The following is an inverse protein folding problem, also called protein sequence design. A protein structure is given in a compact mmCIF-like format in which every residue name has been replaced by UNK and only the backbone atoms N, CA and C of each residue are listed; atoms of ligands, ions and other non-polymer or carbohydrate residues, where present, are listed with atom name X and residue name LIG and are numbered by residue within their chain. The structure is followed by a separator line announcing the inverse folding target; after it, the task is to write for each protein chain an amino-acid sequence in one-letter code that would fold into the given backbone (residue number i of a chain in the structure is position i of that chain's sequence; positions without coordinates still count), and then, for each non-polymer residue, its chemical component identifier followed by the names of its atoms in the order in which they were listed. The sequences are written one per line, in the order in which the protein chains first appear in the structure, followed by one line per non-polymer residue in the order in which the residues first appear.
data_IF_500291750301
#
_entry.id   IF_500291750301
#
_cell.length_a   1.000
_cell.length_b   1.000
_cell.length_c   1.000
_cell.angle_alpha   90.00
_cell.angle_beta   90.00
_cell.angle_gamma   90.00
#
_symmetry.space_group_name_H-M   'P 1'
#
loop_
_entity.id
_entity.type
_entity.pdbx_description
1 polymer ?
#
# COMPACT_ATOMS: atom_id res chain seq x y z
N UNK A 1 -4.40 -46.36 -50.79
CA UNK A 1 -3.38 -45.30 -50.19
C UNK A 1 -4.52 -44.47 -49.87
N UNK A 2 -4.91 -43.99 -48.85
CA UNK A 2 -5.97 -43.05 -48.40
C UNK A 2 -5.81 -42.16 -47.57
N UNK A 3 -5.51 -40.99 -48.23
CA UNK A 3 -4.99 -39.75 -47.07
C UNK A 3 -6.23 -39.76 -46.04
N UNK A 4 -6.09 -39.78 -44.80
CA UNK A 4 -6.67 -39.42 -43.93
C UNK A 4 -6.37 -37.42 -43.80
N UNK A 5 -6.79 -36.65 -44.45
CA UNK A 5 -6.93 -35.26 -43.96
C UNK A 5 -7.25 -34.96 -42.56
N UNK A 6 -6.49 -35.18 -41.45
CA UNK A 6 -6.67 -34.56 -40.39
C UNK A 6 -7.19 -32.84 -40.54
N UNK A 7 -8.38 -32.86 -40.03
CA UNK A 7 -9.69 -31.70 -40.10
C UNK A 7 -8.53 -31.00 -38.55
N UNK A 8 -7.97 -29.76 -38.98
CA UNK A 8 -7.44 -28.77 -37.80
C UNK A 8 -8.80 -28.16 -37.09
N UNK A 9 -8.57 -28.13 -35.67
CA UNK A 9 -9.70 -28.06 -34.96
C UNK A 9 -9.95 -26.27 -35.22
N UNK A 10 -11.34 -25.70 -35.89
CA UNK A 10 -11.27 -24.44 -36.02
C UNK A 10 -10.79 -23.82 -34.49
N UNK A 11 -10.54 -22.74 -34.24
CA UNK A 11 -10.03 -21.83 -33.20
C UNK A 11 -11.34 -20.72 -33.53
N UNK A 12 -12.22 -21.12 -32.65
CA UNK A 12 -13.36 -20.13 -32.23
C UNK A 12 -12.87 -19.15 -32.08
N UNK A 13 -13.14 -17.84 -33.16
CA UNK A 13 -12.97 -16.31 -32.40
C UNK A 13 -13.84 -16.05 -31.32
N UNK A 14 -13.60 -16.76 -30.04
CA UNK A 14 -15.23 -16.23 -29.15
C UNK A 14 -15.00 -15.08 -29.29
N UNK A 15 -16.23 -13.91 -29.17
CA UNK A 15 -16.54 -12.85 -29.07
C UNK A 15 -15.90 -12.09 -28.28
N UNK A 16 -15.16 -10.56 -28.45
CA UNK A 16 -14.30 -10.59 -27.39
C UNK A 16 -15.43 -9.77 -25.92
N UNK A 17 -14.67 -11.02 -25.09
CA UNK A 17 -15.33 -10.87 -23.15
C UNK A 17 -15.19 -9.13 -23.13
N UNK A 18 -16.01 -8.96 -22.73
CA UNK A 18 -15.63 -8.05 -22.25
C UNK A 18 -15.09 -7.63 -20.76
N UNK A 19 -13.85 -6.78 -20.80
CA UNK A 19 -12.94 -6.55 -19.69
C UNK A 19 -13.76 -6.68 -17.91
N UNK A 20 -14.78 -5.74 -18.38
CA UNK A 20 -15.44 -5.27 -16.84
C UNK A 20 -16.96 -5.64 -17.04
N UNK A 21 -17.00 -6.83 -15.96
CA UNK A 21 -18.18 -7.51 -15.50
C UNK A 21 -18.69 -6.81 -14.79
N UNK A 22 -20.35 -6.69 -14.23
CA UNK A 22 -20.90 -6.32 -13.18
C UNK A 22 -19.80 -6.51 -11.91
N UNK A 23 -19.90 -7.85 -11.71
CA UNK A 23 -19.23 -8.35 -10.45
C UNK A 23 -17.90 -7.47 -10.13
N UNK A 24 -17.31 -7.67 -11.09
CA UNK A 24 -15.59 -7.24 -11.54
C UNK A 24 -15.73 -5.53 -11.32
N UNK A 25 -16.70 -4.99 -11.70
CA UNK A 25 -16.70 -3.12 -11.78
C UNK A 25 -17.33 -2.90 -10.20
N UNK A 26 -18.20 -3.91 -9.70
CA UNK A 26 -18.30 -3.22 -8.20
C UNK A 26 -17.32 -3.76 -7.14
N UNK A 27 -16.86 -4.69 -7.56
CA UNK A 27 -14.97 -5.16 -6.57
C UNK A 27 -14.21 -3.87 -6.67
N UNK A 28 -13.78 -3.22 -8.21
CA UNK A 28 -12.83 -2.32 -8.16
C UNK A 28 -13.63 -1.38 -7.62
N UNK A 29 -14.68 -0.90 -7.27
CA UNK A 29 -15.38 0.04 -6.57
C UNK A 29 -15.48 -0.08 -5.17
N UNK A 30 -15.48 -1.72 -5.11
CA UNK A 30 -15.42 -1.66 -2.75
C UNK A 30 -13.78 -1.62 -2.91
N UNK A 31 -12.93 -1.67 -3.73
CA UNK A 31 -11.38 -1.66 -3.27
C UNK A 31 -11.15 -0.06 -3.24
N UNK A 32 -11.99 0.57 -4.17
CA UNK A 32 -11.12 2.39 -4.47
C UNK A 32 -12.20 2.73 -3.15
N UNK A 33 -13.31 2.31 -2.64
CA UNK A 33 -13.75 3.20 -1.36
C UNK A 33 -13.46 2.95 -0.29
N UNK A 34 -12.56 1.44 0.01
CA UNK A 34 -12.08 0.80 1.41
C UNK A 34 -10.69 1.81 1.50
N UNK A 35 -9.63 1.56 0.19
CA UNK A 35 -8.79 2.49 0.00
C UNK A 35 -8.99 4.14 0.85
N UNK A 36 -9.98 4.38 -0.24
CA UNK A 36 -10.49 6.12 0.09
C UNK A 36 -10.71 6.18 1.29
N UNK A 37 -11.69 5.14 2.39
CA UNK A 37 -11.60 5.00 4.18
C UNK A 37 -10.44 4.85 4.42
N UNK A 38 -9.49 4.05 4.20
CA UNK A 38 -8.05 4.17 4.77
C UNK A 38 -7.74 5.53 4.49
N UNK A 39 -7.56 6.21 3.65
CA UNK A 39 -6.17 7.25 3.37
C UNK A 39 -6.81 8.45 4.07
N UNK A 40 -8.41 8.78 3.67
CA UNK A 40 -8.41 9.88 4.76
C UNK A 40 -8.14 10.20 6.22
N UNK A 41 -8.47 9.09 6.86
CA UNK A 41 -7.96 9.40 8.30
C UNK A 41 -6.28 8.32 8.83
N UNK A 42 -5.84 7.86 7.63
CA UNK A 42 -4.44 7.88 7.83
C UNK A 42 -3.45 8.84 8.81
N UNK A 43 -3.57 9.79 8.22
CA UNK A 43 -2.68 10.90 8.44
C UNK A 43 -3.67 11.63 9.60
N UNK A 44 -4.67 11.81 9.40
CA UNK A 44 -5.81 12.92 10.14
C UNK A 44 -5.67 12.14 11.73
N UNK A 45 -6.06 10.43 12.14
CA UNK A 45 -5.94 10.17 13.26
C UNK A 45 -4.94 10.56 14.24
N UNK A 46 -3.38 10.41 13.66
CA UNK A 46 -2.19 11.18 14.55
C UNK A 46 -2.51 12.20 14.75
N UNK A 47 -2.87 13.09 13.94
CA UNK A 47 -2.92 14.47 14.20
C UNK A 47 -4.46 14.74 15.00
N UNK A 48 -5.58 13.94 15.28
CA UNK A 48 -6.64 14.06 16.34
C UNK A 48 -6.24 13.87 17.89
N UNK A 49 -5.07 12.37 17.73
CA UNK A 49 -4.27 12.20 19.05
C UNK A 49 -3.42 12.91 19.39
N UNK A 50 -3.02 13.87 18.28
CA UNK A 50 -2.18 15.03 18.77
C UNK A 50 -2.82 16.09 19.73
N UNK A 51 -4.17 16.90 19.05
CA UNK A 51 -5.07 17.63 19.14
C UNK A 51 -5.39 18.09 20.78
N UNK A 52 -5.50 15.88 20.74
CA UNK A 52 -6.21 15.69 22.23
C UNK A 52 -4.96 15.68 23.40
N UNK A 53 -3.95 15.95 23.36
CA UNK A 53 -3.01 15.95 23.77
C UNK A 53 -1.89 14.95 23.92
N UNK A 54 -2.03 13.43 22.99
CA UNK A 54 -0.79 12.60 22.67
C UNK A 54 0.37 12.84 22.76
N UNK A 55 1.51 12.05 23.12
CA UNK A 55 2.91 12.49 23.42
C UNK A 55 2.76 11.88 21.27
N UNK A 56 4.01 12.52 20.58
CA UNK A 56 4.36 11.20 19.75
C UNK A 56 4.56 9.99 19.68
N UNK A 57 4.99 9.15 20.94
CA UNK A 57 4.64 7.80 21.02
C UNK A 57 3.21 7.66 20.82
N UNK A 58 2.30 8.14 21.51
CA UNK A 58 0.95 7.85 21.14
C UNK A 58 0.19 8.33 19.93
N UNK A 59 0.97 9.33 19.23
CA UNK A 59 0.28 9.64 17.96
C UNK A 59 0.85 8.21 17.12
N UNK A 60 2.09 7.53 17.09
CA UNK A 60 3.05 6.96 16.27
C UNK A 60 1.94 5.58 16.83
N UNK A 61 1.57 5.28 17.78
CA UNK A 61 1.26 3.79 18.24
C UNK A 61 -0.54 4.11 17.30
N UNK A 62 -0.96 4.87 17.12
CA UNK A 62 -2.29 5.25 16.57
C UNK A 62 -2.09 4.33 15.02
N UNK A 63 -1.27 4.80 14.57
CA UNK A 63 -0.71 4.28 13.29
C UNK A 63 -0.63 2.48 13.60
N UNK A 64 0.41 2.33 14.27
CA UNK A 64 0.84 0.86 14.64
C UNK A 64 -0.11 0.02 14.59
N UNK A 65 -1.03 0.53 15.55
CA UNK A 65 -2.31 0.07 16.11
C UNK A 65 -3.46 -0.43 14.60
N UNK A 66 -3.65 0.55 13.92
CA UNK A 66 -4.12 0.22 12.29
C UNK A 66 -3.46 -0.67 11.62
N UNK A 67 -2.15 -0.71 11.36
CA UNK A 67 -1.21 -1.85 10.34
C UNK A 67 -1.49 -2.87 11.12
N UNK A 68 -0.89 -3.04 12.58
CA UNK A 68 -1.42 -4.34 13.16
C UNK A 68 -2.38 -4.75 13.28
N UNK A 69 -3.80 -4.14 13.12
CA UNK A 69 -4.98 -4.76 12.48
C UNK A 69 -5.28 -5.50 11.36
N UNK A 70 -4.56 -4.43 10.16
CA UNK A 70 -4.19 -5.23 8.90
C UNK A 70 -3.72 -6.53 8.47
N UNK A 71 -2.57 -6.19 9.32
CA UNK A 71 -1.69 -7.81 9.25
C UNK A 71 -2.58 -8.53 10.33
N UNK A 72 -2.81 -8.57 11.30
CA UNK A 72 -3.76 -9.68 11.86
C UNK A 72 -4.87 -10.07 11.05
N UNK A 73 -5.73 -9.07 10.17
CA UNK A 73 -7.01 -9.02 9.44
C UNK A 73 -6.29 -10.54 7.79
N UNK A 74 -5.32 -10.02 7.64
CA UNK A 74 -4.40 -10.61 6.10
C UNK A 74 -4.25 -11.93 6.76
N UNK A 75 -3.82 -11.96 7.90
CA UNK A 75 -3.58 -13.68 8.57
C UNK A 75 -4.29 -14.43 8.80
N UNK A 76 -5.69 -14.08 8.86
CA UNK A 76 -7.02 -14.61 9.44
C UNK A 76 -8.14 -15.09 8.22
N UNK A 77 -7.81 -13.78 7.09
CA UNK A 77 -8.36 -13.61 5.72
C UNK A 77 -8.82 -15.14 5.21
N UNK A 78 -7.77 -15.54 4.52
CA UNK A 78 -7.82 -16.97 3.69
C UNK A 78 -8.29 -17.71 4.30
N UNK A 79 -8.61 -18.32 5.63
CA UNK A 79 -9.41 -19.06 6.74
C UNK A 79 -10.91 -18.53 6.47
N UNK A 80 -10.84 -17.24 6.45
CA UNK A 80 -12.36 -16.80 6.78
C UNK A 80 -13.16 -17.09 5.56
N UNK A 81 -12.49 -16.38 3.92
CA UNK A 81 -12.96 -16.66 2.81
C UNK A 81 -13.55 -17.90 2.53
N UNK A 82 -12.73 -18.81 3.13
CA UNK A 82 -12.81 -20.60 2.87
C UNK A 82 -14.02 -20.96 3.77
N UNK A 83 -14.32 -20.50 4.59
CA UNK A 83 -15.27 -20.86 5.93
C UNK A 83 -16.78 -20.32 5.35
N UNK A 84 -16.49 -18.92 5.35
CA UNK A 84 -18.39 -17.76 5.37
C UNK A 84 -17.72 -17.13 3.74
N UNK A 85 -16.91 -17.46 2.88
CA UNK A 85 -16.93 -17.00 1.55
C UNK A 85 -17.13 -15.09 1.23
N UNK A 86 -16.92 -14.87 0.46
CA UNK A 86 -16.79 -13.12 0.19
C UNK A 86 -17.50 -12.18 0.37
N UNK A 87 -18.76 -12.67 0.43
CA UNK A 87 -19.88 -11.65 0.90
C UNK A 87 -19.92 -11.31 2.22
N UNK A 88 -19.72 -12.67 2.96
CA UNK A 88 -19.52 -12.30 4.46
C UNK A 88 -18.37 -11.34 5.22
N UNK A 89 -17.21 -11.90 4.73
CA UNK A 89 -15.57 -11.64 4.69
C UNK A 89 -15.84 -10.24 4.24
N UNK A 90 -16.28 -9.60 3.13
CA UNK A 90 -16.53 -8.04 2.70
C UNK A 90 -17.29 -7.62 3.34
N UNK A 91 -18.77 -8.08 3.80
CA UNK A 91 -19.75 -7.34 4.62
C UNK A 91 -18.56 -7.20 6.22
N UNK A 92 -18.10 -7.94 6.44
CA UNK A 92 -17.44 -7.97 7.78
C UNK A 92 -16.21 -6.85 8.06
N UNK A 93 -15.60 -6.49 7.04
CA UNK A 93 -14.32 -5.55 6.69
C UNK A 93 -15.24 -3.96 6.43
N UNK A 94 -15.94 -4.10 5.31
CA UNK A 94 -16.87 -2.96 5.57
C UNK A 94 -17.35 -2.31 6.88
N UNK A 95 -17.65 -3.03 7.65
CA UNK A 95 -18.29 -2.48 8.80
C UNK A 95 -17.20 -1.92 10.05
N UNK A 96 -16.13 -3.11 9.90
CA UNK A 96 -15.02 -2.60 10.87
C UNK A 96 -14.14 -1.55 10.63
N UNK A 97 -13.98 -1.47 8.88
CA UNK A 97 -13.69 -0.44 8.30
C UNK A 97 -14.36 0.82 8.62
N UNK A 98 -15.72 1.22 8.65
CA UNK A 98 -16.55 2.30 8.40
C UNK A 98 -17.09 2.50 9.72
N UNK A 99 -17.81 1.95 10.18
CA UNK A 99 -18.65 1.84 11.61
C UNK A 99 -17.93 2.97 12.53
N UNK A 100 -16.61 2.37 13.11
CA UNK A 100 -15.92 2.73 13.90
C UNK A 100 -15.07 4.37 13.57
N UNK A 101 -15.62 4.85 12.42
CA UNK A 101 -14.78 6.10 12.16
C UNK A 101 -15.81 6.69 12.55
N UNK A 102 -17.54 6.48 12.93
CA UNK A 102 -18.74 7.02 13.36
C UNK A 102 -18.27 7.51 14.79
N UNK A 103 -17.41 7.00 15.91
CA UNK A 103 -17.10 7.04 17.36
C UNK A 103 -15.78 7.87 17.39
N UNK A 104 -15.17 8.66 16.23
CA UNK A 104 -14.04 9.58 16.37
C UNK A 104 -15.12 10.84 16.65
N UNK A 105 -15.12 11.45 17.89
CA UNK A 105 -15.40 12.69 18.06
C UNK A 105 -13.84 13.78 18.67
N UNK A 106 -14.06 14.93 18.65
CA UNK A 106 -13.12 15.46 19.21
C UNK A 106 -12.51 15.31 20.56
N UNK A 107 -11.23 15.18 20.91
CA UNK A 107 -10.56 15.04 22.16
C UNK A 107 -11.18 13.59 22.76
N UNK A 108 -10.76 12.23 21.93
CA UNK A 108 -11.08 11.50 22.25
C UNK A 108 -10.39 10.88 22.92
N UNK A 109 -10.69 10.02 24.09
CA UNK A 109 -9.29 8.94 24.26
C UNK A 109 -7.97 8.20 23.83
N UNK A 110 -7.13 8.76 24.02
CA UNK A 110 -5.86 7.51 23.58
C UNK A 110 -6.33 6.44 22.90
N UNK A 111 -6.82 5.82 24.23
CA UNK A 111 -7.33 4.33 24.23
C UNK A 111 -8.19 4.14 23.32
N UNK A 112 -9.09 5.15 23.00
CA UNK A 112 -9.98 4.46 21.75
C UNK A 112 -9.80 4.85 20.57
N UNK A 113 -9.06 5.95 20.47
CA UNK A 113 -8.62 6.23 19.03
C UNK A 113 -7.80 5.03 18.63
N UNK A 114 -6.73 4.00 19.42
CA UNK A 114 -6.00 3.23 19.12
C UNK A 114 -7.27 1.74 19.29
N UNK A 115 -7.78 1.77 19.25
CA UNK A 115 -9.22 0.79 19.83
C UNK A 115 -9.76 0.93 18.41
N UNK A 116 -10.29 1.98 17.48
CA UNK A 116 -10.71 2.43 16.27
C UNK A 116 -10.11 2.10 15.55
N UNK A 117 -8.65 2.74 15.26
CA UNK A 117 -7.38 2.47 14.39
C UNK A 117 -7.66 0.94 14.18
N UNK A 118 -7.40 0.32 15.50
CA UNK A 118 -7.28 -1.43 15.21
C UNK A 118 -7.93 -1.80 14.27
N UNK A 119 -9.64 -1.60 14.73
CA UNK A 119 -11.03 -1.91 14.34
C UNK A 119 -10.57 -1.73 12.79
N UNK A 120 -10.51 -0.68 12.32
CA UNK A 120 -10.45 -0.17 11.22
C UNK A 120 -9.67 -0.77 10.36
N UNK A 121 -7.81 -0.52 10.65
CA UNK A 121 -7.37 -1.44 10.13
C UNK A 121 -7.25 -2.66 9.55
N UNK A 122 -8.19 -3.94 10.77
CA UNK A 122 -8.47 -4.90 10.77
C UNK A 122 -9.69 -4.95 9.40
N UNK A 123 -10.69 -4.48 9.24
CA UNK A 123 -11.79 -4.08 8.30
C UNK A 123 -11.19 -3.95 6.90
N UNK A 124 -9.94 -2.80 6.96
CA UNK A 124 -9.01 -2.78 5.83
C UNK A 124 -8.55 -4.15 5.37
N UNK A 125 -7.61 -4.95 6.10
CA UNK A 125 -6.66 -5.95 5.54
C UNK A 125 -8.29 -6.98 5.21
N UNK A 126 -9.28 -7.07 6.07
CA UNK A 126 -10.45 -8.18 5.13
C UNK A 126 -11.01 -7.83 3.34
N UNK A 127 -10.91 -6.30 4.13
CA UNK A 127 -11.39 -5.90 2.54
C UNK A 127 -10.70 -6.42 1.38
N UNK A 128 -9.50 -5.42 1.56
CA UNK A 128 -8.04 -5.87 0.58
C UNK A 128 -7.78 -7.18 0.34
N UNK A 129 -7.36 -8.25 0.97
CA UNK A 129 -7.67 -9.11 0.84
C UNK A 129 -8.74 -9.93 0.00
N UNK A 130 -9.99 -9.49 0.52
CA UNK A 130 -11.28 -10.57 0.02
C UNK A 130 -11.16 -9.73 -1.57
N UNK A 131 -11.08 -8.67 -1.83
CA UNK A 131 -11.31 -7.89 -3.10
C UNK A 131 -10.51 -7.82 -4.16
N UNK A 132 -8.78 -8.21 -3.53
CA UNK A 132 -7.83 -8.79 -4.83
C UNK A 132 -8.20 -10.65 -4.93
N UNK A 133 -8.71 -10.99 -3.92
CA UNK A 133 -9.50 -12.83 -4.18
C UNK A 133 -10.38 -12.72 -5.22
N UNK A 134 -11.55 -11.82 -5.25
CA UNK A 134 -12.62 -11.59 -5.97
C UNK A 134 -11.91 -11.18 -7.56
N UNK A 135 -11.25 -9.98 -7.32
CA UNK A 135 -10.41 -9.87 -9.00
C UNK A 135 -9.40 -10.57 -9.85
N UNK A 136 -8.81 -11.28 -8.74
CA UNK A 136 -8.14 -12.44 -9.48
C UNK A 136 -9.05 -13.68 -10.37
N UNK A 137 -10.33 -14.01 -9.19
CA UNK A 137 -11.16 -14.70 -10.20
C UNK A 137 -12.09 -14.33 -10.96
N UNK A 138 -12.28 -13.02 -10.95
CA UNK A 138 -13.30 -12.30 -12.29
C UNK A 138 -12.55 -12.30 -13.04
N UNK A 139 -11.18 -11.80 -13.97
CA UNK A 139 -10.47 -11.34 -14.56
C UNK A 139 -10.87 -12.54 -15.77
N UNK A 140 -11.00 -12.30 -16.36
CA UNK A 140 -10.71 -13.13 -18.22
C UNK A 140 -9.47 -13.56 -18.05
N UNK A 141 -9.42 -14.87 -18.89
CA UNK A 141 -8.13 -15.37 -19.21
C UNK A 141 -7.83 -14.78 -20.43
N UNK A 142 -6.80 -14.07 -20.23
CA UNK A 142 -5.62 -13.51 -21.36
C UNK A 142 -6.15 -11.66 -21.23
N UNK A 143 -6.31 -11.29 -20.35
CA UNK A 143 -6.75 -9.87 -20.17
C UNK A 143 -6.40 -9.48 -18.64
N UNK A 144 -5.60 -9.89 -18.08
CA UNK A 144 -5.11 -9.99 -16.24
C UNK A 144 -4.39 -8.87 -16.56
N UNK A 145 -3.60 -8.85 -17.71
CA UNK A 145 -2.46 -7.69 -17.32
C UNK A 145 -3.37 -6.05 -17.72
N UNK A 146 -4.26 -6.05 -18.65
CA UNK A 146 -5.37 -5.05 -18.36
C UNK A 146 -5.97 -4.84 -17.12
N UNK A 147 -6.24 -5.91 -16.57
CA UNK A 147 -7.15 -5.94 -15.21
C UNK A 147 -6.16 -5.29 -14.05
N UNK A 148 -4.87 -5.90 -14.52
CA UNK A 148 -4.04 -5.16 -12.66
C UNK A 148 -3.59 -4.06 -13.25
N UNK A 149 -3.36 -3.43 -14.51
CA UNK A 149 -3.26 -2.11 -14.78
C UNK A 149 -4.38 -1.41 -14.20
N UNK A 150 -5.84 -1.56 -13.94
CA UNK A 150 -6.97 -0.87 -13.76
C UNK A 150 -6.96 -1.10 -12.21
N UNK A 151 -6.63 -1.91 -11.74
CA UNK A 151 -6.31 -2.35 -10.43
C UNK A 151 -4.80 -1.37 -9.92
N UNK A 152 -4.36 -1.05 -10.90
CA UNK A 152 -3.22 -0.04 -10.25
C UNK A 152 -3.58 1.55 -10.13
N UNK A 153 -4.72 1.74 -11.48
CA UNK A 153 -5.22 3.39 -10.73
C UNK A 153 -6.35 2.96 -9.87
N UNK A 154 -7.02 2.36 -9.75
CA UNK A 154 -8.03 2.40 -8.70
C UNK A 154 -7.10 2.49 -7.02
N UNK A 155 -6.45 1.64 -7.28
CA UNK A 155 -5.48 1.03 -5.82
C UNK A 155 -5.01 3.32 -5.78
N UNK A 156 -3.94 3.66 -6.92
CA UNK A 156 -3.13 4.87 -6.92
C UNK A 156 -4.07 5.79 -6.54
N UNK A 157 -5.83 6.29 -7.06
CA UNK A 157 -6.21 7.40 -6.98
C UNK A 157 -6.81 7.77 -5.66
N UNK A 158 -6.83 6.87 -4.61
CA UNK A 158 -7.59 7.31 -3.39
C UNK A 158 -5.99 7.47 -2.36
N UNK A 159 -5.22 7.26 -2.34
CA UNK A 159 -4.26 7.72 -2.37
C UNK A 159 -3.47 8.99 -1.98
N UNK A 160 -3.19 9.24 -3.72
CA UNK A 160 -3.04 10.50 -4.03
C UNK A 160 -4.19 11.62 -4.03
N UNK A 161 -5.37 11.33 -3.60
CA UNK A 161 -7.05 12.57 -3.02
C UNK A 161 -7.01 12.53 -2.06
N UNK A 162 -7.02 11.31 -1.66
CA UNK A 162 -7.78 10.89 -0.05
C UNK A 162 -7.11 11.13 1.10
N UNK A 163 -5.59 11.19 1.15
CA UNK A 163 -4.89 11.64 1.93
C UNK A 163 -4.00 12.76 1.93
N UNK A 164 -4.20 13.39 1.39
CA UNK A 164 -3.58 15.08 1.01
C UNK A 164 -5.44 15.80 1.66
N UNK A 165 -6.06 15.46 0.90
CA UNK A 165 -7.71 15.75 0.94
C UNK A 165 -8.09 15.62 2.80
N UNK A 166 -8.08 14.67 3.54
CA UNK A 166 -8.07 14.13 4.96
C UNK A 166 -7.32 15.46 5.82
N UNK A 167 -6.10 15.70 4.94
CA UNK A 167 -5.16 16.30 6.18
C UNK A 167 -5.66 17.96 6.08
N UNK A 168 -5.96 18.44 4.74
CA UNK A 168 -6.14 19.49 4.17
C UNK A 168 -7.70 19.93 5.03
N UNK A 169 -8.33 18.96 5.28
CA UNK A 169 -9.98 19.46 5.83
C UNK A 169 -9.41 19.38 7.50
N UNK A 170 -9.06 18.53 7.75
CA UNK A 170 -8.33 18.25 9.50
C UNK A 170 -7.65 19.71 9.96
N UNK A 171 -6.93 20.24 9.37
CA UNK A 171 -6.24 21.58 9.17
C UNK A 171 -7.07 22.80 9.13
N UNK A 172 -8.36 22.83 8.16
CA UNK A 172 -9.93 23.26 8.56
C UNK A 172 -10.93 23.98 9.37
N UNK A 173 -10.70 22.55 10.47
CA UNK A 173 -11.09 22.14 11.88
C UNK A 173 -12.64 21.11 10.92
N UNK A 174 -12.36 20.60 10.11
CA UNK A 174 -13.51 19.53 9.51
C UNK A 174 -13.10 18.18 9.67
N UNK A 175 -12.39 17.57 10.66
CA UNK A 175 -11.97 16.64 11.18
C UNK A 175 -13.40 15.93 11.36
N UNK A 176 -14.19 16.07 11.40
CA UNK A 176 -15.74 15.38 11.71
C UNK A 176 -16.23 15.31 10.50
N UNK A 177 -16.15 15.85 9.67
CA UNK A 177 -16.51 15.60 7.96
C UNK A 177 -15.79 14.88 7.40
N UNK A 178 -14.25 14.63 8.06
CA UNK A 178 -13.64 13.44 7.23
C UNK A 178 -13.65 12.50 7.87
N UNK A 179 -14.14 11.88 9.03
CA UNK A 179 -14.76 11.12 9.85
C UNK A 179 -16.07 10.67 9.04
N UNK A 180 -16.75 11.34 9.14
CA UNK A 180 -17.88 11.00 8.30
C UNK A 180 -17.53 10.68 6.81
N UNK A 181 -17.00 11.33 6.00
CA UNK A 181 -16.65 10.61 4.52
C UNK A 181 -16.20 9.45 4.78
N UNK A 182 -15.26 9.50 5.23
CA UNK A 182 -14.59 7.94 5.90
C UNK A 182 -15.42 6.83 6.30
N UNK A 183 -16.19 6.91 6.96
CA UNK A 183 -17.26 6.45 7.61
C UNK A 183 -18.31 5.39 6.16
N UNK A 184 -19.15 7.19 5.42
CA UNK A 184 -19.57 6.77 4.59
C UNK A 184 -18.49 5.73 3.27
N UNK A 185 -17.76 6.21 2.68
CA UNK A 185 -16.82 5.37 1.94
C UNK A 185 -16.21 4.22 2.64
N UNK A 186 -16.04 4.08 3.42
CA UNK A 186 -15.49 2.16 3.96
C UNK A 186 -17.11 1.25 4.35
N UNK A 187 -18.15 1.85 4.62
CA UNK A 187 -19.81 1.23 4.64
C UNK A 187 -20.49 1.01 3.37
N UNK A 188 -19.87 1.61 2.45
CA UNK A 188 -20.11 1.30 0.71
C UNK A 188 -19.85 0.18 0.37
N UNK A 189 -18.89 -0.48 0.42
CA UNK A 189 -19.07 -1.75 -0.26
C UNK A 189 -19.98 -2.65 0.56
N UNK A 190 -21.13 -2.31 1.17
CA UNK A 190 -22.49 -3.39 1.84
C UNK A 190 -23.08 -3.25 0.86
N UNK A 191 -23.34 -2.13 0.38
CA UNK A 191 -24.43 -1.68 -0.96
C UNK A 191 -24.26 -2.45 -1.80
N UNK A 192 -23.20 -3.15 -2.44
CA UNK A 192 -22.52 -4.23 -3.70
C UNK A 192 -22.84 -5.42 -3.44
N UNK A 193 -22.54 -6.21 -2.10
CA UNK A 193 -22.55 -7.49 -1.26
C UNK A 193 -23.54 -8.04 -2.63
N UNK A 194 -24.82 -7.97 -2.74
CA UNK A 194 -25.52 -8.72 -3.22
C UNK A 194 -25.51 -8.87 -4.96
N UNK A 195 -24.62 -8.72 -5.20
CA UNK A 195 -24.40 -8.50 -6.76
C UNK A 195 -22.93 -9.17 -7.11
N UNK A 196 -21.84 -9.74 -6.03
CA UNK A 196 -20.97 -10.32 -5.96
C UNK A 196 -20.90 -12.17 -6.06
N UNK A 197 -19.97 -12.21 -6.08
CA UNK A 197 -19.92 -14.02 -5.91
C UNK A 197 -19.58 -14.38 -4.50
N UNK A 198 -20.78 -15.35 -3.90
CA UNK A 198 -20.60 -15.92 -2.85
C UNK A 198 -19.37 -16.93 -2.44
N UNK A 199 -19.05 -17.62 -3.52
CA UNK A 199 -17.74 -18.57 -3.01
C UNK A 199 -17.38 -18.30 -4.86
N UNK A 200 -16.02 -18.76 -4.66
CA UNK A 200 -15.37 -18.91 -6.04
C UNK A 200 -14.38 -19.62 -6.02
N UNK A 201 -14.17 -20.65 -7.23
CA UNK A 201 -13.94 -22.21 -7.32
C UNK A 201 -11.73 -21.10 -7.80
N UNK A 202 -11.26 -21.22 -6.17
CA UNK A 202 -9.53 -21.07 -6.29
C UNK A 202 -9.10 -21.45 -7.50
N UNK A 203 -8.66 -20.73 -8.43
CA UNK A 203 -8.07 -21.16 -9.73
C UNK A 203 -6.62 -21.19 -9.55
N UNK A 204 -6.14 -22.60 -8.84
CA UNK A 204 -4.67 -22.63 -8.74
C UNK A 204 -4.20 -22.32 -10.20
N UNK A 205 -3.53 -21.64 -10.81
CA UNK A 205 -2.96 -21.34 -11.31
C UNK A 205 -1.56 -22.37 -11.28
N UNK A 206 -0.91 -23.52 -12.01
CA UNK A 206 0.30 -23.85 -11.67
C UNK A 206 1.49 -23.05 -11.83
N UNK A 207 2.04 -23.40 -10.68
CA UNK A 207 3.50 -22.67 -9.99
C UNK A 207 4.10 -22.25 -11.61
N UNK A 208 4.56 -21.60 -11.74
CA UNK A 208 5.45 -21.26 -12.86
C UNK A 208 6.77 -22.05 -12.26
N UNK A 209 7.94 -22.78 -12.76
CA UNK A 209 9.34 -22.96 -12.11
C UNK A 209 9.80 -21.61 -12.03
N UNK A 210 10.06 -20.79 -11.02
CA UNK A 210 10.26 -20.26 -10.60
C UNK A 210 11.94 -20.29 -10.31
N UNK A 211 12.69 -19.68 -10.63
CA UNK A 211 14.16 -19.49 -10.13
C UNK A 211 14.53 -18.45 -9.10
N UNK A 212 14.85 -19.36 -7.96
CA UNK A 212 14.68 -19.46 -6.62
C UNK A 212 16.37 -18.97 -6.27
N UNK A 213 16.89 -17.46 -6.25
CA UNK A 213 17.82 -16.89 -6.01
C UNK A 213 18.07 -17.51 -4.38
N UNK A 214 19.28 -17.87 -3.55
CA UNK A 214 18.95 -17.77 -2.25
C UNK A 214 19.06 -16.71 -1.74
N UNK A 215 18.48 -16.52 -0.43
CA UNK A 215 18.10 -15.26 0.93
C UNK A 215 17.77 -14.21 -0.06
N UNK A 216 16.82 -13.93 -1.45
CA UNK A 216 16.12 -12.86 -2.03
C UNK A 216 14.75 -12.92 -1.27
N UNK A 217 13.99 -14.26 -1.00
CA UNK A 217 12.85 -14.30 -0.39
C UNK A 217 12.82 -13.36 1.07
N UNK A 218 13.96 -12.73 1.32
CA UNK A 218 14.05 -12.30 2.94
C UNK A 218 14.80 -10.69 1.99
N UNK A 219 15.68 -10.69 1.71
CA UNK A 219 16.77 -9.09 1.15
C UNK A 219 15.41 -8.48 0.33
N UNK A 220 14.65 -8.97 -0.39
CA UNK A 220 13.76 -7.67 -1.02
C UNK A 220 12.91 -7.50 -0.01
N UNK A 221 11.71 -8.57 0.59
CA UNK A 221 10.69 -7.68 1.72
C UNK A 221 11.33 -6.71 2.54
N UNK A 222 12.74 -6.71 2.89
CA UNK A 222 13.53 -6.31 3.97
C UNK A 222 13.88 -4.64 3.42
N UNK A 223 14.06 -5.24 2.01
CA UNK A 223 14.87 -3.79 1.55
C UNK A 223 12.96 -2.79 1.10
N UNK A 224 12.12 -3.27 0.85
CA UNK A 224 10.82 -2.68 0.81
C UNK A 224 10.69 -2.35 2.06
N UNK A 225 10.56 -2.82 3.11
CA UNK A 225 10.27 -2.61 4.61
C UNK A 225 10.75 -1.22 5.34
N UNK A 226 12.03 -1.18 4.54
CA UNK A 226 12.82 -0.31 5.10
C UNK A 226 12.08 1.07 4.44
N UNK A 227 11.96 1.29 3.55
CA UNK A 227 11.16 2.51 2.82
C UNK A 227 9.84 2.48 2.95
N UNK A 228 9.08 1.86 3.52
CA UNK A 228 7.29 2.00 3.89
C UNK A 228 8.00 1.85 5.04
N UNK A 229 8.56 1.61 6.01
CA UNK A 229 8.61 2.72 7.88
C UNK A 229 9.03 3.79 7.33
N UNK A 230 9.90 4.23 6.29
CA UNK A 230 9.79 6.28 5.82
C UNK A 230 8.56 6.85 5.75
N UNK A 231 7.64 5.69 4.53
CA UNK A 231 6.13 5.98 4.12
C UNK A 231 5.74 6.69 5.34
N UNK A 232 5.04 5.28 6.30
CA UNK A 232 4.34 5.83 7.09
C UNK A 232 4.76 6.73 8.18
N UNK A 233 6.12 6.90 8.65
CA UNK A 233 6.48 7.50 9.37
C UNK A 233 6.53 9.20 8.58
N UNK A 234 6.86 9.31 7.51
CA UNK A 234 6.05 10.63 6.89
C UNK A 234 4.72 10.99 6.69
N UNK A 235 3.65 10.02 6.06
CA UNK A 235 2.57 10.19 6.04
C UNK A 235 2.18 10.22 7.76
N UNK A 236 2.32 10.00 8.73
CA UNK A 236 2.28 10.00 10.52
C UNK A 236 2.37 11.48 10.87
N UNK A 237 3.63 11.64 10.90
CA UNK A 237 4.28 13.15 11.15
C UNK A 237 4.71 14.14 10.53
N UNK A 238 4.62 14.08 9.11
CA UNK A 238 5.13 15.50 8.52
C UNK A 238 3.60 16.32 8.83
N UNK A 239 2.45 15.64 9.48
CA UNK A 239 1.45 16.71 9.64
C UNK A 239 1.33 17.51 10.87
N UNK A 240 2.11 16.56 11.49
CA UNK A 240 2.24 16.92 13.00
C UNK A 240 3.80 17.84 13.15
N UNK A 241 4.48 17.64 12.24
CA UNK A 241 5.79 18.58 12.52
C UNK A 241 5.47 20.12 12.51
N UNK A 242 6.01 21.04 13.83
CA UNK A 242 5.86 22.15 14.29
C UNK A 242 6.45 23.13 13.13
N UNK A 243 5.82 23.85 12.79
CA UNK A 243 6.25 25.52 11.65
C UNK A 243 5.71 25.34 10.46
N UNK A 244 5.29 23.75 10.23
CA UNK A 244 4.71 23.27 8.92
C UNK A 244 3.19 23.66 8.82
N UNK A 245 2.60 24.45 7.70
CA UNK A 245 0.98 24.74 7.97
C UNK A 245 0.34 23.53 7.52
N UNK A 246 -0.44 22.98 8.05
CA UNK A 246 -1.05 22.06 7.19
C UNK A 246 -1.78 21.97 5.52
N UNK A 247 -1.83 23.24 5.28
CA UNK A 247 -2.05 23.58 3.56
C UNK A 247 -0.89 22.98 2.69
N UNK A 248 0.96 23.52 3.36
CA UNK A 248 1.85 22.61 3.19
C UNK A 248 2.36 21.20 3.08
N UNK A 249 1.29 20.70 4.42
CA UNK A 249 1.64 19.41 4.47
C UNK A 249 1.15 19.10 3.57
N UNK A 250 -0.58 19.15 3.53
CA UNK A 250 -1.47 18.36 2.18
C UNK A 250 -0.56 18.35 0.88
N UNK A 251 -0.35 19.71 0.58
CA UNK A 251 0.29 19.95 -0.78
C UNK A 251 1.56 19.05 -0.99
N UNK A 252 2.34 18.72 0.12
CA UNK A 252 3.64 18.19 0.10
C UNK A 252 3.26 16.47 0.36
N UNK A 253 2.13 16.03 0.99
CA UNK A 253 1.58 14.99 0.84
C UNK A 253 1.50 14.54 -0.63
N UNK A 254 0.97 15.14 -1.56
CA UNK A 254 -0.19 15.23 -2.89
C UNK A 254 0.90 15.31 -3.85
N UNK A 255 2.21 15.70 -3.28
CA UNK A 255 3.40 15.87 -4.52
C UNK A 255 4.19 14.58 -4.53
N UNK A 256 4.00 13.91 -3.18
CA UNK A 256 4.70 12.73 -3.03
C UNK A 256 3.72 11.76 -3.30
N UNK A 257 3.37 11.40 -3.43
CA UNK A 257 2.14 10.30 -3.62
C UNK A 257 2.23 10.88 -5.65
N UNK A 258 2.15 11.70 -5.83
CA UNK A 258 2.41 12.14 -7.81
C UNK A 258 3.54 11.79 -7.96
N UNK A 259 4.69 11.91 -7.45
CA UNK A 259 5.85 11.10 -7.74
C UNK A 259 6.08 10.33 -7.54
N UNK A 260 5.66 9.07 -6.62
CA UNK A 260 5.70 7.57 -6.46
C UNK A 260 4.50 7.23 -7.29
N UNK A 261 3.70 7.32 -7.73
CA UNK A 261 3.56 7.27 -8.78
C UNK A 261 3.23 7.25 -10.21
N UNK A 262 3.93 8.35 -10.09
CA UNK A 262 4.76 8.55 -12.12
C UNK A 262 5.91 7.57 -11.99
N UNK A 263 6.81 7.59 -10.98
CA UNK A 263 8.05 6.76 -10.62
C UNK A 263 7.76 5.30 -11.08
N UNK A 264 7.03 4.80 -10.01
CA UNK A 264 6.40 3.72 -9.93
C UNK A 264 6.59 3.01 -11.36
N UNK A 265 5.15 3.80 -12.04
CA UNK A 265 4.99 3.54 -13.71
C UNK A 265 6.60 3.36 -14.52
N UNK A 266 7.12 4.32 -14.70
CA UNK A 266 8.25 4.30 -15.46
C UNK A 266 9.20 3.38 -14.78
N UNK A 267 9.36 2.68 -13.62
CA UNK A 267 10.22 1.77 -13.25
C UNK A 267 9.88 0.61 -13.92
N UNK A 268 8.25 -0.02 -13.48
CA UNK A 268 7.84 -1.19 -14.44
C UNK A 268 8.75 -0.88 -16.08
N UNK A 269 8.60 0.30 -17.07
CA UNK A 269 8.62 0.33 -18.10
C UNK A 269 10.22 0.23 -18.34
N UNK A 270 11.49 0.80 -17.60
CA UNK A 270 12.65 0.67 -17.58
C UNK A 270 13.02 -0.42 -17.10
N UNK A 271 12.83 -1.01 -15.89
CA UNK A 271 12.75 -2.22 -15.10
C UNK A 271 12.85 -3.76 -16.36
N UNK A 272 11.28 -3.56 -17.00
CA UNK A 272 11.05 -4.48 -18.10
C UNK A 272 12.05 -4.70 -19.21
N UNK A 273 12.74 -3.49 -19.47
CA UNK A 273 13.99 -3.20 -20.61
C UNK A 273 15.54 -3.41 -20.13
N UNK A 274 15.57 -3.14 -18.79
CA UNK A 274 17.38 -2.75 -17.82
C UNK A 274 17.37 -3.68 -17.47
N UNK A 275 16.46 -4.71 -16.18
CA UNK A 275 16.26 -5.51 -15.41
C UNK A 275 16.11 -4.19 -14.73
N UNK A 276 15.31 -4.79 -13.68
CA UNK A 276 14.20 -4.35 -12.43
C UNK A 276 15.67 -3.95 -10.97
N UNK A 277 16.45 -5.41 -10.86
CA UNK A 277 18.00 -4.88 -9.75
C UNK A 277 18.70 -3.60 -9.86
N UNK A 278 18.59 -3.37 -11.13
CA UNK A 278 19.78 -2.06 -11.50
C UNK A 278 18.81 -1.02 -10.94
N UNK A 279 17.65 -0.86 -10.77
CA UNK A 279 16.91 0.76 -10.06
C UNK A 279 17.07 0.79 -8.57
N UNK A 280 17.01 -0.60 -7.64
CA UNK A 280 17.47 -0.54 -6.36
C UNK A 280 18.04 0.44 -5.99
N UNK A 281 19.29 0.39 -6.31
CA UNK A 281 20.36 1.46 -5.61
C UNK A 281 20.37 2.79 -5.69
N UNK A 282 20.03 3.13 -6.99
CA UNK A 282 19.94 4.82 -7.08
C UNK A 282 18.28 5.14 -6.78
N UNK A 283 17.39 4.08 -6.54
CA UNK A 283 16.35 4.39 -5.60
C UNK A 283 16.22 4.81 -3.53
N UNK A 284 17.14 3.93 -3.75
CA UNK A 284 17.18 3.88 -2.17
C UNK A 284 17.95 5.66 -2.06
N UNK A 285 18.75 5.35 -2.40
CA UNK A 285 19.90 7.01 -2.73
C UNK A 285 19.15 7.95 -2.53
N UNK A 286 17.82 8.13 -3.77
CA UNK A 286 17.21 8.67 -3.90
C UNK A 286 16.20 9.36 -2.58
N UNK A 287 15.44 8.32 -1.95
CA UNK A 287 14.36 8.19 -1.32
C UNK A 287 15.24 8.48 -0.14
N UNK A 288 16.72 8.03 0.68
CA UNK A 288 16.95 8.37 1.59
C UNK A 288 17.49 10.12 1.41
N UNK A 289 18.06 10.63 0.15
CA UNK A 289 17.97 11.63 0.30
C UNK A 289 17.10 12.51 0.79
N UNK A 290 15.54 12.21 0.10
CA UNK A 290 14.74 12.86 0.50
C UNK A 290 14.10 13.29 1.95
N UNK A 291 14.55 11.94 2.48
CA UNK A 291 13.92 11.77 4.03
C UNK A 291 15.29 12.55 4.84
N UNK A 292 16.78 12.37 4.12
CA UNK A 292 17.65 13.63 4.92
C UNK A 292 17.39 15.13 4.77
N UNK A 293 16.67 15.35 3.65
CA UNK A 293 16.45 16.74 3.45
C UNK A 293 15.44 17.49 4.37
N UNK A 294 14.72 16.39 4.74
CA UNK A 294 13.59 16.36 6.11
C UNK A 294 14.28 17.40 7.02
N UNK A 295 15.31 17.62 7.20
CA UNK A 295 15.93 18.27 8.43
C UNK A 295 16.13 19.68 8.63
N UNK A 296 15.54 20.23 6.93
CA UNK A 296 15.30 21.77 7.21
C UNK A 296 13.77 22.04 6.61
N UNK A 297 12.97 21.56 7.82
CA UNK A 297 11.14 21.46 7.94
C UNK A 297 11.02 22.61 7.74
N UNK A 298 11.82 23.84 8.55
CA UNK A 298 11.58 25.60 8.09
C UNK A 298 11.47 25.80 6.61
N UNK A 299 12.03 25.43 5.64
CA UNK A 299 11.88 25.62 4.33
C UNK A 299 10.69 25.00 3.34
N UNK A 300 10.16 25.65 3.10
CA UNK A 300 9.07 25.00 2.12
C UNK A 300 9.20 24.45 1.26
N UNK A 301 10.27 25.35 0.16
CA UNK A 301 11.11 24.43 -0.90
C UNK A 301 11.93 23.19 -0.80
N UNK A 302 12.15 22.86 0.56
CA UNK A 302 13.11 22.05 0.42
C UNK A 302 12.09 20.81 1.20
N UNK A 303 10.95 20.96 2.00
CA UNK A 303 10.12 19.96 2.36
C UNK A 303 9.19 19.42 0.99
N UNK A 304 8.97 20.52 -0.21
CA UNK A 304 8.79 19.80 -1.29
C UNK A 304 9.81 19.19 -2.22
N UNK A 305 10.68 19.72 -2.27
CA UNK A 305 11.90 18.86 -3.12
C UNK A 305 11.81 17.60 -1.96
N UNK A 306 11.99 17.88 -0.68
CA UNK A 306 12.37 16.10 -0.25
C UNK A 306 10.71 15.16 -0.42
N UNK A 307 10.03 15.76 -0.69
CA UNK A 307 8.58 15.14 -0.82
C UNK A 307 8.96 14.29 -2.20
N UNK A 308 9.55 15.19 -3.45
CA UNK A 308 9.89 14.56 -4.77
C UNK A 308 10.72 13.87 -4.70
N UNK A 309 11.68 13.72 -3.81
CA UNK A 309 12.83 12.89 -3.72
C UNK A 309 12.63 11.53 -3.38
N UNK A 310 12.08 11.56 -2.16
CA UNK A 310 11.18 10.72 -1.35
C UNK A 310 10.02 9.82 -2.00
N UNK A 311 9.20 10.19 -2.58
CA UNK A 311 8.18 9.89 -3.34
C UNK A 311 8.80 9.32 -5.02
N UNK A 312 9.44 9.72 -5.32
CA UNK A 312 10.11 9.11 -6.71
C UNK A 312 11.07 7.87 -6.30
N UNK A 313 11.83 7.67 -5.49
CA UNK A 313 12.54 6.62 -4.69
C UNK A 313 11.81 5.66 -4.10
N UNK A 314 10.73 6.08 -3.43
CA UNK A 314 9.89 4.94 -3.24
C UNK A 314 8.86 4.40 -4.24
N UNK A 315 8.59 5.32 -5.25
CA UNK A 315 7.93 4.13 -6.49
C UNK A 315 8.69 3.54 -6.55
N UNK A 316 9.31 3.87 -7.22
CA UNK A 316 10.80 3.01 -7.91
C UNK A 316 11.01 1.61 -7.25
N UNK A 317 11.59 1.69 -5.49
CA UNK A 317 11.39 0.62 -4.60
C UNK A 317 10.21 -0.23 -4.92
N UNK A 318 9.01 -0.15 -4.77
CA UNK A 318 7.55 -0.26 -4.70
C UNK A 318 7.85 -1.44 -5.70
N UNK A 319 7.72 -0.84 -6.85
CA UNK A 319 7.70 -1.60 -8.07
C UNK A 319 8.64 -2.71 -8.14
N UNK A 320 10.09 -2.24 -8.00
CA UNK A 320 10.91 -3.52 -8.65
C UNK A 320 11.70 -4.43 -7.39
N UNK A 321 10.64 -4.42 -6.02
CA UNK A 321 10.89 -5.63 -5.20
C UNK A 321 10.01 -5.88 -5.35
N UNK A 322 8.42 -5.70 -5.84
CA UNK A 322 7.28 -6.92 -6.23
C UNK A 322 7.68 -7.42 -7.38
N UNK A 323 8.14 -7.05 -8.30
CA UNK A 323 8.68 -7.67 -9.64
C UNK A 323 9.39 -8.67 -9.47
N UNK A 324 10.30 -8.14 -9.20
CA UNK A 324 12.05 -9.11 -8.56
C UNK A 324 11.40 -10.27 -7.47
N UNK A 325 10.35 -10.06 -6.72
CA UNK A 325 9.51 -11.36 -5.97
C UNK A 325 9.19 -12.08 -6.75
N UNK A 326 8.35 -11.64 -7.54
CA UNK A 326 7.94 -12.19 -8.86
C UNK A 326 8.12 -13.31 -9.77
N UNK A 327 9.16 -13.04 -9.99
CA UNK A 327 10.58 -13.41 -10.64
C UNK A 327 11.28 -14.34 -9.99
N UNK A 328 10.65 -14.53 -8.98
CA UNK A 328 11.72 -15.53 -7.69
C UNK A 328 10.66 -16.57 -7.43
N UNK A 329 9.66 -16.24 -7.04
CA UNK A 329 8.80 -16.98 -6.13
C UNK A 329 7.13 -17.18 -6.82
N UNK A 330 6.69 -17.97 -6.44
CA UNK A 330 5.52 -17.87 -6.83
C UNK A 330 4.41 -16.11 -6.09
N UNK A 331 3.65 -16.26 -7.48
CA UNK A 331 2.88 -15.20 -7.58
C UNK A 331 2.47 -14.75 -5.94
N UNK A 332 1.11 -15.81 -5.59
CA UNK A 332 0.78 -15.74 -4.26
C UNK A 332 1.83 -15.51 -3.14
N UNK A 333 3.01 -16.06 -3.00
CA UNK A 333 4.30 -16.07 -1.95
C UNK A 333 4.72 -14.62 -2.15
N UNK A 334 5.21 -14.02 -3.40
CA UNK A 334 5.81 -13.16 -3.52
C UNK A 334 4.84 -11.78 -2.97
N UNK A 335 3.29 -11.44 -3.48
CA UNK A 335 2.46 -11.23 -2.62
C UNK A 335 2.13 -10.54 -1.30
N UNK A 336 2.08 -11.79 -0.81
CA UNK A 336 1.88 -12.03 0.35
C UNK A 336 3.19 -11.76 1.40
N UNK A 337 4.34 -11.95 1.02
CA UNK A 337 5.49 -11.20 1.34
C UNK A 337 5.60 -9.82 1.09
N UNK A 338 5.44 -9.22 0.06
CA UNK A 338 5.50 -7.61 -0.32
C UNK A 338 4.25 -7.30 0.65
N UNK A 339 3.33 -7.40 0.47
CA UNK A 339 2.08 -6.74 1.53
C UNK A 339 2.85 -7.11 2.95
N UNK A 340 3.04 -7.87 3.32
CA UNK A 340 3.75 -8.07 4.67
C UNK A 340 4.37 -7.19 5.02
N UNK A 341 5.35 -7.27 4.15
CA UNK A 341 6.86 -6.19 4.42
C UNK A 341 6.33 -4.50 4.60
N UNK A 342 5.31 -4.28 3.49
CA UNK A 342 4.36 -3.13 3.27
C UNK A 342 4.04 -2.71 4.38
N UNK A 343 2.67 -3.65 4.90
CA UNK A 343 1.73 -3.67 6.23
C UNK A 343 2.94 -3.23 7.74
N UNK A 344 3.68 -4.04 7.81
CA UNK A 344 4.26 -4.02 9.07
C UNK A 344 5.42 -3.13 9.24
N UNK A 345 6.57 -2.53 8.23
CA UNK A 345 6.99 -1.65 7.66
C UNK A 345 6.21 -0.09 8.27
N UNK A 346 4.90 -0.12 7.51
CA UNK A 346 4.43 1.05 7.79
C UNK A 346 3.46 1.67 8.83
N UNK A 347 3.49 0.35 9.53
CA UNK A 347 2.70 0.42 11.58
C UNK A 347 3.82 0.84 11.89
N UNK A 348 5.49 0.32 12.01
CA UNK A 348 6.59 -0.22 12.47
C UNK A 348 7.14 1.24 12.87
N UNK A 349 6.64 1.89 11.54
CA UNK A 349 8.00 3.05 11.45
C UNK A 349 6.66 4.42 12.40
N UNK A 350 5.84 4.78 12.14
CA UNK A 350 5.29 5.65 13.15
C UNK A 350 5.77 5.12 14.63
N UNK A 351 5.60 3.86 15.35
CA UNK A 351 5.23 4.00 16.41
C UNK A 351 6.62 3.81 16.45
N UNK A 352 8.06 3.56 16.14
CA UNK A 352 8.98 3.78 16.92
C UNK A 352 9.66 5.21 16.57
N UNK A 353 9.60 5.86 15.42
CA UNK A 353 9.23 7.48 15.42
C UNK A 353 9.34 8.06 16.45
N UNK A 354 7.85 7.80 17.02
CA UNK A 354 7.06 8.55 17.52
C UNK A 354 8.11 8.57 18.90
N UNK A 355 8.87 7.41 19.53
CA UNK A 355 9.75 7.27 20.28
C UNK A 355 10.70 8.17 20.49
N UNK A 356 11.23 8.19 19.48
CA UNK A 356 12.80 8.60 19.30
C UNK A 356 12.52 10.65 18.86
N UNK A 357 11.19 10.95 18.10
CA UNK A 357 11.15 12.04 18.00
C UNK A 357 10.77 13.10 19.22
N UNK A 358 10.60 12.32 20.04
CA UNK A 358 9.89 13.36 21.53
C UNK A 358 11.59 13.67 22.09
N UNK A 359 12.46 13.17 21.73
CA UNK A 359 13.57 13.38 22.68
C UNK A 359 14.93 13.98 21.70
N UNK A 360 14.21 13.90 19.98
CA UNK A 360 15.92 14.79 19.74
C UNK A 360 15.03 15.96 18.29
N UNK A 361 14.03 15.07 18.31
CA UNK A 361 13.21 16.57 17.50
C UNK A 361 12.17 15.54 16.20
N UNK A 362 11.62 16.42 15.47
CA UNK A 362 10.94 16.08 14.68
C UNK A 362 12.72 16.02 13.18
N UNK A 363 13.03 16.80 12.78
CA UNK A 363 14.32 16.94 11.71
C UNK A 363 15.26 15.89 11.96
N UNK A 364 15.51 15.84 12.84
CA UNK A 364 16.84 14.72 13.53
C UNK A 364 15.84 13.34 13.31
N UNK A 365 14.93 12.74 13.44
CA UNK A 365 14.33 11.78 13.90
C UNK A 365 13.70 11.28 11.89
N UNK A 366 13.41 12.62 11.13
CA UNK A 366 13.09 12.26 9.70
C UNK A 366 14.75 11.82 8.88
N UNK A 367 16.07 12.50 9.30
CA UNK A 367 17.16 12.18 9.14
C UNK A 367 17.70 11.00 9.21
N UNK A 368 17.48 10.59 10.67
CA UNK A 368 18.13 8.76 10.87
C UNK A 368 17.03 8.29 10.09
N UNK A 369 15.69 8.77 9.64
CA UNK A 369 14.88 7.32 8.92
C UNK A 369 15.52 7.52 7.64
N UNK A 370 15.63 8.27 6.68
CA UNK A 370 16.85 8.49 5.93
C UNK A 370 17.97 7.62 6.06
N UNK A 371 18.41 7.28 7.29
CA UNK A 371 20.07 6.54 7.33
C UNK A 371 19.15 5.13 7.69
N UNK A 372 18.17 4.63 7.88
CA UNK A 372 17.69 3.30 7.50
C UNK A 372 17.35 3.01 6.57
N UNK A 373 17.23 3.54 6.05
CA UNK A 373 16.61 3.39 4.50
C UNK A 373 17.93 3.10 3.69
N UNK A 374 19.38 4.00 3.97
CA UNK A 374 20.67 3.50 3.53
C UNK A 374 21.18 2.24 4.06
N UNK A 375 20.85 1.74 5.45
CA UNK A 375 21.06 0.65 5.98
C UNK A 375 21.00 -0.82 4.97
N UNK A 376 19.83 -0.82 4.25
CA UNK A 376 19.46 -1.76 3.80
C UNK A 376 20.49 -2.08 1.96
N UNK A 377 21.03 -0.61 2.16
CA UNK A 377 22.33 -0.90 0.44
C UNK A 377 22.56 -2.26 0.00
N UNK A 378 23.02 -2.65 1.63
CA UNK A 378 24.47 -4.32 1.41
C UNK A 378 23.19 -5.48 0.26
N UNK A 379 21.67 -5.48 1.07
CA UNK A 379 20.99 -6.44 0.59
C UNK A 379 20.42 -6.12 -1.10
N UNK A 380 20.69 -4.75 -0.91
CA UNK A 380 20.38 -4.30 -2.72
C UNK A 380 21.16 -4.74 -3.15
N UNK A 381 22.75 -4.31 -2.69
CA UNK A 381 23.34 -4.63 -4.00
C UNK A 381 23.75 -6.54 -3.71
N UNK A 382 23.64 -7.05 -2.76
CA UNK A 382 23.94 -8.65 -3.12
C UNK A 382 22.59 -9.23 -4.03
N UNK A 383 21.84 -8.45 -4.25
CA UNK A 383 20.55 -9.07 -5.33
C UNK A 383 20.90 -8.67 -6.43
N UNK A 384 21.76 -7.14 -6.35
CA UNK A 384 21.87 -6.75 -8.12
C UNK A 384 23.17 -7.51 -8.61
N UNK A 385 24.18 -8.20 -7.88
CA UNK A 385 25.35 -9.15 -8.00
C UNK A 385 24.42 -10.49 -8.18
N UNK A 386 23.46 -11.31 -7.81
CA UNK A 386 22.86 -12.78 -7.68
C UNK A 386 21.95 -12.25 -9.01
N UNK A 387 21.52 -11.58 -9.52
CA UNK A 387 20.85 -11.01 -10.60
C UNK A 387 21.61 -11.20 -12.02
N UNK A 388 22.69 -10.43 -11.73
CA UNK A 388 23.69 -10.58 -12.87
C UNK A 388 24.46 -11.69 -12.94
N UNK A 389 24.69 -12.93 -12.15
CA UNK A 389 25.54 -13.89 -11.93
C UNK A 389 24.33 -14.71 -12.97
N UNK A 390 23.31 -15.00 -12.57
CA UNK A 390 22.30 -15.91 -13.26
C UNK A 390 21.81 -15.17 -14.97
N UNK A 391 22.42 -14.30 -15.12
CA UNK A 391 22.19 -13.55 -16.34
C UNK A 391 23.70 -14.10 -17.81
N UNK A 392 24.34 -14.29 -17.00
CA UNK A 392 26.05 -15.13 -18.10
C UNK A 392 25.27 -16.18 -18.57
N UNK A 393 24.92 -16.54 -19.92
CA UNK A 393 24.84 -17.84 -20.25
C UNK A 393 26.27 -18.56 -19.95
N UNK A 394 25.82 -19.96 -20.29
CA UNK A 394 27.25 -21.02 -19.94
C UNK A 394 27.63 -21.08 -21.32
#
# INVERSE_FOLDING_TARGET
MSTLTQARPAVGHGAPTRLLSLPLALTFLAEFTSLTSFFLLLSVMPMLAAAAGASSSGAGLITGSLLLGTVAAEAAAATGIRRLGYRAMLAAGAVLLGAPALALLPREPQAVMMSVSFLRGFGFGLCGVTTGALIATLLPPGRRGEGLGLLGIVSGVPAVVALPAGVWLAGHQLAAAVAAMAAVAGLLPLTMIRWLPRRGEARSTPAARTRRAPGAALRLPLTFAACTIAAGVVDSFLPLAQGVPSSLCSAALLVQAITATLSRWQAGRHGDRYGHARLLIPALIVAALGMAAMIWLASPVLVFASMVLFGAGFGVIENATLALLIEQLPEAKASARWNLAYDAGYGVGPAVFGLFAARIGYPVAFALTGSLVLAVLPAALRERKVVAGTARPV
#
